data_IF_418368989753
#
_entry.id   IF_418368989753
#
_cell.length_a   1.000
_cell.length_b   1.000
_cell.length_c   1.000
_cell.angle_alpha   90.00
_cell.angle_beta   90.00
_cell.angle_gamma   90.00
#
_symmetry.space_group_name_H-M   'P 1'
#
loop_
_entity.id
_entity.type
_entity.pdbx_description
1 polymer ?
#
# COMPACT_ATOMS: atom_id res chain seq x y z
N UNK A 1 -2.21 -15.62 -26.00
CA UNK A 1 -0.77 -13.94 -26.21
C UNK A 1 -0.33 -14.59 -24.77
N UNK A 2 1.22 -14.25 -24.39
CA UNK A 2 1.33 -13.90 -22.89
C UNK A 2 2.09 -12.43 -22.88
N UNK A 3 1.15 -12.08 -21.66
CA UNK A 3 1.29 -10.59 -21.76
C UNK A 3 2.21 -10.34 -20.10
N UNK A 4 3.71 -10.06 -20.20
CA UNK A 4 4.22 -10.09 -19.27
C UNK A 4 3.70 -9.26 -18.32
N UNK A 5 4.17 -9.21 -16.39
CA UNK A 5 3.33 -8.38 -15.68
C UNK A 5 3.41 -9.33 -14.39
N UNK A 6 3.22 -8.46 -13.33
CA UNK A 6 3.06 -9.63 -11.95
C UNK A 6 1.90 -8.77 -11.27
N UNK A 7 0.80 -9.69 -10.63
CA UNK A 7 -0.23 -8.85 -9.85
C UNK A 7 -0.46 -8.96 -8.31
N UNK A 8 -0.87 -8.31 -7.97
CA UNK A 8 -1.05 -8.92 -6.43
C UNK A 8 -2.15 -9.52 -6.42
N UNK A 9 -2.68 -9.52 -7.13
CA UNK A 9 -4.64 -10.33 -7.34
C UNK A 9 -4.92 -11.25 -7.99
N UNK A 10 -3.92 -11.46 -8.79
CA UNK A 10 -4.26 -12.76 -9.52
C UNK A 10 -2.76 -13.97 -9.64
N UNK A 11 -2.74 -14.85 -9.87
CA UNK A 11 -1.84 -16.14 -9.32
C UNK A 11 -1.45 -16.37 -10.49
N UNK A 12 -1.35 -16.21 -11.77
CA UNK A 12 -0.90 -16.12 -13.05
C UNK A 12 0.02 -15.09 -13.01
N UNK A 13 1.27 -15.44 -13.50
CA UNK A 13 2.39 -14.10 -13.88
C UNK A 13 3.32 -15.09 -15.11
N UNK A 14 3.10 -14.11 -16.15
CA UNK A 14 3.84 -14.84 -17.72
C UNK A 14 5.74 -14.02 -17.64
N UNK A 15 5.81 -13.20 -16.13
CA UNK A 15 6.56 -12.66 -16.08
C UNK A 15 6.98 -11.45 -15.81
N UNK A 16 7.87 -10.81 -14.94
CA UNK A 16 7.86 -9.63 -14.15
C UNK A 16 8.06 -8.42 -15.45
N UNK A 17 8.26 -6.99 -15.15
CA UNK A 17 8.62 -5.83 -15.50
C UNK A 17 9.16 -5.20 -14.42
N UNK A 18 10.19 -4.91 -14.73
CA UNK A 18 11.14 -3.84 -13.07
C UNK A 18 11.82 -2.73 -14.12
N UNK A 19 11.40 -1.55 -13.69
CA UNK A 19 12.71 -0.20 -13.67
C UNK A 19 13.94 -0.54 -13.84
N UNK A 20 14.45 -1.69 -13.65
CA UNK A 20 15.93 -2.14 -14.02
C UNK A 20 15.81 -2.79 -15.42
N UNK A 21 14.94 -2.85 -15.96
CA UNK A 21 15.12 -3.59 -17.47
C UNK A 21 15.75 -2.67 -18.57
N UNK A 22 14.99 -1.32 -18.00
CA UNK A 22 15.38 -0.20 -19.12
C UNK A 22 16.23 1.10 -17.96
N UNK A 23 16.59 0.71 -16.99
CA UNK A 23 17.15 1.59 -16.59
C UNK A 23 18.51 1.51 -15.37
N UNK A 24 19.78 1.28 -15.39
CA UNK A 24 20.56 0.86 -14.49
C UNK A 24 20.03 0.93 -12.51
N UNK A 25 21.19 -0.06 -12.24
CA UNK A 25 21.11 0.09 -10.48
C UNK A 25 21.63 1.11 -10.20
N UNK A 26 22.60 2.19 -11.10
CA UNK A 26 22.80 3.30 -10.37
C UNK A 26 22.44 4.06 -11.35
N UNK A 27 21.26 4.94 -11.14
CA UNK A 27 20.56 5.69 -12.46
C UNK A 27 20.96 6.74 -11.72
N UNK A 28 20.91 7.10 -10.65
CA UNK A 28 21.14 9.04 -10.03
C UNK A 28 22.35 9.03 -10.14
N UNK A 29 23.09 9.64 -11.63
CA UNK A 29 24.23 10.77 -12.40
C UNK A 29 24.65 11.70 -11.62
N UNK A 30 23.86 11.84 -10.42
CA UNK A 30 24.55 13.37 -9.64
C UNK A 30 25.76 12.96 -9.20
N UNK A 31 26.73 14.24 -9.57
CA UNK A 31 27.99 13.86 -9.15
C UNK A 31 28.24 13.89 -7.67
N UNK A 32 29.29 13.13 -7.26
CA UNK A 32 29.73 13.23 -5.68
C UNK A 32 28.77 12.05 -4.89
N UNK A 33 28.52 12.38 -3.87
CA UNK A 33 28.38 11.36 -2.41
C UNK A 33 26.65 11.42 -2.36
N UNK A 34 26.23 12.35 -3.09
CA UNK A 34 24.81 12.21 -2.91
C UNK A 34 24.35 11.57 -3.93
N UNK A 35 24.54 11.19 -5.53
CA UNK A 35 24.04 10.01 -6.35
C UNK A 35 24.58 8.55 -6.11
N UNK A 36 25.76 8.60 -5.56
CA UNK A 36 25.72 7.01 -4.64
C UNK A 36 25.22 7.33 -3.37
N UNK A 37 24.89 7.80 -2.56
CA UNK A 37 23.47 7.62 -1.73
C UNK A 37 22.64 7.45 -1.65
N UNK A 38 21.42 7.70 -2.92
CA UNK A 38 20.32 7.86 -3.60
C UNK A 38 20.56 6.04 -4.03
N UNK A 39 21.61 6.10 -4.79
CA UNK A 39 22.06 4.76 -5.13
C UNK A 39 21.90 3.67 -4.66
N UNK A 40 22.11 3.69 -2.89
CA UNK A 40 22.60 3.32 -2.32
C UNK A 40 21.27 2.53 -1.35
N UNK A 41 20.30 3.54 -1.55
CA UNK A 41 18.94 3.64 -1.07
C UNK A 41 18.15 2.21 -1.99
N UNK A 42 18.48 1.83 -2.91
CA UNK A 42 17.59 1.15 -3.54
C UNK A 42 18.25 -0.19 -3.77
N UNK A 43 18.85 -0.90 -2.47
CA UNK A 43 19.00 -1.40 -1.76
C UNK A 43 18.06 -1.73 -1.39
N UNK A 44 17.32 -0.94 -0.46
CA UNK A 44 16.34 -1.09 0.77
C UNK A 44 14.99 -0.41 0.17
N UNK A 45 14.47 0.21 -0.76
CA UNK A 45 13.64 0.86 -1.13
C UNK A 45 13.56 0.96 -2.47
N UNK A 46 11.93 0.34 -2.72
CA UNK A 46 12.02 0.13 -4.19
C UNK A 46 11.87 1.79 -5.02
N UNK A 47 12.06 1.59 -6.49
CA UNK A 47 12.20 2.73 -7.47
C UNK A 47 10.66 3.33 -7.17
N UNK A 48 9.63 3.05 -7.24
CA UNK A 48 8.49 3.42 -7.20
C UNK A 48 8.11 3.83 -6.29
N UNK A 49 8.99 3.81 -4.93
CA UNK A 49 8.31 4.62 -3.47
C UNK A 49 8.88 5.94 -3.83
N UNK A 50 10.27 6.11 -4.44
CA UNK A 50 10.54 7.72 -4.19
C UNK A 50 9.76 8.28 -5.52
N UNK A 51 9.51 7.46 -6.42
CA UNK A 51 9.45 7.95 -7.40
C UNK A 51 7.69 8.35 -8.04
N UNK A 52 6.38 7.18 -7.03
CA UNK A 52 5.32 7.38 -6.92
C UNK A 52 4.36 7.72 -5.66
N UNK A 53 5.14 9.13 -5.52
CA UNK A 53 4.52 9.78 -3.97
C UNK A 53 3.35 9.77 -3.13
N UNK A 54 2.14 10.13 -4.43
CA UNK A 54 0.96 9.77 -4.35
C UNK A 54 0.01 9.32 -5.87
N UNK A 55 -0.88 9.12 -5.71
CA UNK A 55 -1.69 7.70 -7.34
C UNK A 55 -2.88 8.73 -7.32
N UNK A 56 -4.56 8.99 -8.01
CA UNK A 56 -5.06 9.28 -8.13
C UNK A 56 -5.26 10.95 -7.94
N UNK A 57 -4.31 11.26 -8.92
CA UNK A 57 -3.73 12.82 -9.72
C UNK A 57 -5.50 13.50 -9.98
N UNK A 58 -5.65 12.73 -10.86
CA UNK A 58 -6.75 13.33 -11.85
C UNK A 58 -8.07 13.12 -10.89
N UNK A 59 -8.42 11.52 -10.70
CA UNK A 59 -9.49 10.77 -10.35
C UNK A 59 -9.56 9.87 -9.09
N UNK A 60 -10.46 10.32 -7.92
CA UNK A 60 -10.33 9.67 -6.75
C UNK A 60 -10.37 8.39 -7.05
N UNK A 61 -10.02 7.70 -6.14
CA UNK A 61 -10.21 6.05 -5.95
C UNK A 61 -10.75 5.81 -4.95
N UNK A 62 -11.52 4.46 -4.92
CA UNK A 62 -12.26 3.87 -4.03
C UNK A 62 -11.03 3.17 -3.02
N UNK A 63 -11.08 3.61 -1.59
CA UNK A 63 -10.39 3.22 -0.42
C UNK A 63 -11.14 2.36 0.39
N UNK A 64 -12.32 2.08 0.76
CA UNK A 64 -13.20 1.81 1.29
C UNK A 64 -14.64 1.39 0.27
N UNK A 65 -15.25 0.05 0.44
CA UNK A 65 -16.81 -0.52 0.14
C UNK A 65 -17.02 -1.40 1.51
N UNK A 66 -18.22 -0.64 1.99
CA UNK A 66 -19.21 -1.75 3.10
C UNK A 66 -20.34 -1.82 2.47
N UNK A 67 -20.65 -3.23 2.32
CA UNK A 67 -21.21 -4.24 1.82
C UNK A 67 -22.50 -4.25 2.58
N UNK A 68 -22.43 -3.88 4.34
CA UNK A 68 -23.07 -4.47 5.61
C UNK A 68 -24.36 -3.38 5.31
N UNK A 69 -24.14 -2.22 4.39
CA UNK A 69 -25.09 -1.08 4.44
C UNK A 69 -25.82 -1.19 3.19
N UNK A 70 -25.38 -2.31 1.81
CA UNK A 70 -26.20 -2.35 0.70
C UNK A 70 -27.77 -2.52 0.83
N UNK A 71 -28.82 -2.24 0.22
CA UNK A 71 -29.89 -2.55 -0.06
C UNK A 71 -30.78 -1.26 0.67
N UNK A 72 -30.56 -0.64 1.63
CA UNK A 72 -30.93 0.43 2.69
C UNK A 72 -31.23 1.69 2.04
N UNK A 73 -33.02 2.09 1.93
CA UNK A 73 -33.44 3.12 1.05
C UNK A 73 -33.18 4.09 2.12
N UNK A 74 -33.01 4.32 3.14
CA UNK A 74 -32.64 5.54 4.20
C UNK A 74 -31.15 5.14 4.43
N UNK A 75 -30.35 5.08 4.16
CA UNK A 75 -28.94 5.02 4.68
C UNK A 75 -28.68 6.48 4.50
N UNK A 76 -28.57 7.42 5.99
CA UNK A 76 -27.26 8.38 5.76
C UNK A 76 -25.94 7.79 5.92
N UNK A 77 -25.36 9.44 5.10
CA UNK A 77 -24.16 9.04 4.84
C UNK A 77 -23.76 9.68 6.37
N UNK A 78 -22.49 9.20 6.90
CA UNK A 78 -21.61 9.89 8.02
C UNK A 78 -21.23 11.13 7.38
N UNK A 79 -20.89 11.95 8.30
CA UNK A 79 -19.98 12.89 8.26
C UNK A 79 -18.23 12.88 7.96
N UNK A 80 -18.11 13.61 6.11
CA UNK A 80 -16.91 12.87 6.14
C UNK A 80 -15.95 13.27 7.09
N UNK A 81 -14.98 12.64 6.74
CA UNK A 81 -13.86 13.05 6.92
C UNK A 81 -12.83 13.98 6.32
N UNK A 82 -11.66 14.21 6.59
CA UNK A 82 -11.14 15.84 5.51
C UNK A 82 -11.03 15.23 4.72
N UNK A 83 -10.48 15.67 3.71
CA UNK A 83 -10.10 15.27 2.22
C UNK A 83 -10.94 13.59 1.50
N UNK A 84 -11.59 12.83 2.21
CA UNK A 84 -12.12 12.08 1.88
C UNK A 84 -13.77 12.17 0.97
N UNK A 85 -14.47 11.57 0.14
CA UNK A 85 -15.53 11.19 -0.27
C UNK A 85 -16.23 10.72 0.06
N UNK A 86 -17.48 10.71 0.70
CA UNK A 86 -18.00 9.37 1.00
C UNK A 86 -19.60 9.41 0.04
N UNK A 87 -19.81 8.18 -0.68
CA UNK A 87 -21.07 8.06 -1.67
C UNK A 87 -21.78 6.97 -0.80
N UNK A 88 -23.07 6.91 -0.93
CA UNK A 88 -24.34 5.89 -0.76
C UNK A 88 -24.26 5.40 -2.61
N UNK A 89 -24.10 4.38 -2.57
CA UNK A 89 -25.09 3.09 -3.78
C UNK A 89 -25.42 2.22 -3.09
N UNK A 90 -27.46 2.26 -3.39
CA UNK A 90 -27.85 1.42 -3.29
C UNK A 90 -27.59 -0.23 -3.69
N UNK A 91 -27.05 -0.72 -4.83
CA UNK A 91 -26.78 -1.58 -4.99
C UNK A 91 -24.97 -2.03 -4.45
N UNK A 92 -23.88 -0.88 -4.09
CA UNK A 92 -22.96 -1.56 -3.56
C UNK A 92 -22.67 -1.25 -2.05
N UNK A 93 -23.90 -0.02 -0.89
CA UNK A 93 -23.49 0.21 0.17
C UNK A 93 -22.58 1.21 0.24
N UNK A 94 -22.11 1.60 1.20
CA UNK A 94 -21.30 2.83 1.72
C UNK A 94 -20.22 2.75 0.81
N UNK A 95 -19.50 3.66 0.09
CA UNK A 95 -18.03 3.96 -0.18
C UNK A 95 -17.51 5.16 0.04
N UNK A 96 -16.24 5.26 0.39
CA UNK A 96 -15.28 6.27 0.41
C UNK A 96 -14.30 5.74 -0.50
N UNK A 97 -14.06 7.51 -1.21
CA UNK A 97 -13.07 7.85 -2.36
C UNK A 97 -11.97 8.76 -1.28
N UNK A 98 -10.73 8.46 -2.30
CA UNK A 98 -9.60 9.83 -1.69
C UNK A 98 -8.78 9.75 -3.36
N UNK A 99 -8.77 11.00 -3.17
CA UNK A 99 -7.77 11.83 -4.42
C UNK A 99 -6.56 12.12 -3.64
N UNK A 100 -5.48 12.20 -4.85
CA UNK A 100 -4.18 11.92 -4.39
C UNK A 100 -3.77 11.37 -2.90
N UNK A 101 -4.35 9.72 -2.94
CA UNK A 101 -3.72 8.77 -2.07
C UNK A 101 -2.51 9.14 -2.08
N UNK A 102 -1.83 9.07 -1.19
CA UNK A 102 -0.37 8.51 -0.87
C UNK A 102 -0.54 7.15 -0.32
N UNK A 103 0.37 6.35 -0.88
CA UNK A 103 0.69 5.24 -0.80
C UNK A 103 1.22 4.72 0.96
N UNK A 104 0.31 3.32 1.37
CA UNK A 104 0.79 2.84 2.40
C UNK A 104 2.28 2.03 1.67
N UNK A 105 3.05 1.92 2.51
CA UNK A 105 4.33 1.80 2.30
C UNK A 105 4.97 0.59 3.61
N UNK A 106 5.23 -1.17 2.73
CA UNK A 106 5.77 -1.89 3.39
C UNK A 106 6.63 -3.02 2.90
N UNK A 107 7.36 -3.52 3.87
CA UNK A 107 8.31 -4.53 3.14
C UNK A 107 7.39 -5.50 2.22
N UNK A 108 8.28 -5.80 1.04
CA UNK A 108 7.83 -6.72 0.62
C UNK A 108 9.02 -7.54 -0.51
N UNK A 109 9.17 -8.70 -0.34
CA UNK A 109 10.40 -9.82 -1.14
C UNK A 109 10.22 -10.35 -2.56
N UNK A 110 8.50 -9.77 -3.07
CA UNK A 110 8.01 -10.20 -4.20
C UNK A 110 7.44 -12.15 -3.66
N UNK A 111 6.34 -12.10 -2.33
CA UNK A 111 5.72 -13.03 -2.44
C UNK A 111 4.61 -12.55 -1.85
N UNK A 112 3.41 -13.05 -1.54
CA UNK A 112 2.27 -13.48 -0.72
C UNK A 112 1.29 -14.18 -0.51
N UNK A 113 0.81 -14.41 0.18
CA UNK A 113 -0.29 -15.27 0.53
C UNK A 113 -1.49 -15.27 0.24
N UNK A 114 -2.68 -15.62 -0.80
CA UNK A 114 -3.60 -14.99 -1.15
C UNK A 114 -4.97 -15.82 -0.50
N UNK A 115 -6.11 -15.26 -0.37
CA UNK A 115 -6.98 -15.89 -0.16
C UNK A 115 -7.96 -16.65 -1.57
N UNK A 116 -7.85 -17.56 -1.19
CA UNK A 116 -8.43 -18.84 -2.31
C UNK A 116 -10.01 -19.14 -1.67
N UNK A 117 -10.97 -18.77 -3.10
CA UNK A 117 -12.48 -19.47 -2.53
C UNK A 117 -12.19 -20.70 -1.67
N UNK A 118 -13.25 -20.49 -0.68
CA UNK A 118 -13.27 -21.93 -0.07
C UNK A 118 -11.97 -21.58 1.47
N UNK A 119 -10.91 -21.05 1.44
CA UNK A 119 -10.33 -20.88 2.74
C UNK A 119 -10.97 -20.66 4.05
N UNK A 120 -10.64 -20.76 4.75
CA UNK A 120 -11.12 -20.49 6.28
C UNK A 120 -10.96 -19.42 6.53
N UNK A 121 -11.62 -18.40 7.26
CA UNK A 121 -11.16 -17.09 7.51
C UNK A 121 -11.46 -17.20 9.37
N UNK A 122 -10.58 -16.05 9.71
CA UNK A 122 -10.43 -16.11 11.07
C UNK A 122 -11.29 -14.28 11.48
N UNK A 123 -12.08 -14.45 12.18
CA UNK A 123 -13.20 -13.50 12.36
C UNK A 123 -12.50 -12.67 13.55
N UNK A 124 -11.62 -12.48 14.27
CA UNK A 124 -10.49 -12.17 15.16
C UNK A 124 -10.03 -10.90 14.59
N UNK A 125 -10.41 -9.97 13.60
CA UNK A 125 -9.63 -8.97 13.43
C UNK A 125 -9.52 -8.55 11.67
N UNK A 126 -8.70 -7.83 11.29
CA UNK A 126 -9.25 -7.98 9.86
C UNK A 126 -8.35 -8.68 8.84
N UNK A 127 -9.11 -9.63 7.72
CA UNK A 127 -8.55 -10.69 6.87
C UNK A 127 -7.68 -9.84 5.57
N UNK A 128 -6.77 -10.55 5.77
CA UNK A 128 -5.87 -9.61 4.52
C UNK A 128 -6.51 -10.50 3.25
N UNK A 129 -6.64 -10.11 2.43
CA UNK A 129 -6.84 -11.21 1.14
C UNK A 129 -5.37 -11.68 0.28
N UNK A 130 -4.73 -11.04 0.05
CA UNK A 130 -3.31 -10.73 -0.33
C UNK A 130 -2.62 -10.55 0.46
N UNK A 131 -2.34 -11.23 1.13
CA UNK A 131 -1.16 -10.67 2.86
C UNK A 131 0.36 -10.90 1.99
N UNK A 132 0.51 -9.77 1.80
CA UNK A 132 2.08 -9.28 0.94
C UNK A 132 3.78 -10.07 2.07
N UNK A 133 4.28 -10.39 1.56
CA UNK A 133 5.48 -11.14 2.21
C UNK A 133 6.67 -9.77 2.45
N UNK A 134 7.23 -10.14 3.21
CA UNK A 134 8.97 -9.48 3.56
C UNK A 134 8.76 -9.03 4.63
N UNK A 135 9.76 -8.23 4.85
CA UNK A 135 10.57 -7.57 6.38
C UNK A 135 11.65 -6.82 6.39
N UNK A 136 11.96 -6.44 6.94
CA UNK A 136 13.39 -5.47 7.19
C UNK A 136 14.68 -6.60 7.85
N UNK A 137 14.53 -7.41 7.83
CA UNK A 137 15.91 -8.16 8.01
C UNK A 137 16.19 -9.19 6.94
N UNK A 138 15.02 -9.74 5.82
CA UNK A 138 14.78 -10.39 4.98
C UNK A 138 15.62 -9.90 3.86
N UNK A 139 17.22 -10.22 3.11
CA UNK A 139 17.88 -9.18 2.31
C UNK A 139 17.34 -9.06 1.09
N UNK A 140 16.20 -9.72 0.37
CA UNK A 140 15.39 -10.15 -0.68
C UNK A 140 14.32 -8.48 -0.80
N UNK A 141 13.71 -7.95 0.33
CA UNK A 141 12.89 -7.50 0.35
C UNK A 141 13.12 -6.03 0.44
N UNK A 142 12.44 -5.02 -0.16
CA UNK A 142 12.62 -3.56 -0.20
C UNK A 142 11.06 -2.99 -0.16
N UNK A 143 11.27 -1.65 0.61
CA UNK A 143 10.04 -1.31 0.81
C UNK A 143 9.24 -0.89 -0.06
N UNK A 144 7.96 -1.10 -0.76
CA UNK A 144 7.04 -0.48 -2.00
C UNK A 144 6.16 -0.33 -1.54
N UNK A 145 5.43 0.63 -1.97
CA UNK A 145 4.31 1.52 -2.48
C UNK A 145 2.71 0.60 -2.57
N UNK A 146 1.88 0.65 -1.76
CA UNK A 146 1.02 0.00 -2.41
C UNK A 146 -0.41 0.74 -2.03
N UNK A 147 -1.41 0.79 -2.66
CA UNK A 147 -2.87 1.08 -2.32
C UNK A 147 -3.70 0.02 -1.29
N UNK A 148 -3.85 -0.04 -0.29
CA UNK A 148 -4.85 -0.56 0.68
C UNK A 148 -6.37 -0.22 0.43
N UNK A 149 -7.19 -1.06 -0.30
CA UNK A 149 -8.61 -1.58 -0.91
C UNK A 149 -9.21 -2.04 0.58
N UNK A 150 -9.95 -1.36 1.63
CA UNK A 150 -10.17 -2.07 2.60
C UNK A 150 -12.04 -2.34 2.25
N UNK A 151 -12.27 -3.68 2.68
CA UNK A 151 -13.68 -3.64 2.67
C UNK A 151 -14.66 -4.09 3.64
N UNK A 152 -16.02 -4.07 4.01
CA UNK A 152 -17.01 -5.02 4.28
C UNK A 152 -17.85 -5.70 3.85
N UNK A 153 -17.48 -7.03 3.76
CA UNK A 153 -18.01 -8.07 2.84
C UNK A 153 -18.78 -9.05 3.57
N UNK A 154 -19.82 -9.96 2.75
CA UNK A 154 -20.20 -11.16 3.71
C UNK A 154 -19.67 -12.38 3.87
N UNK A 155 -20.01 -13.09 4.68
CA UNK A 155 -19.24 -14.29 5.00
C UNK A 155 -20.55 -15.28 5.28
N UNK A 156 -19.91 -16.42 6.07
CA UNK A 156 -20.86 -17.85 6.10
C UNK A 156 -20.27 -17.61 7.90
N UNK A 157 -21.08 -17.33 8.47
CA UNK A 157 -21.03 -17.63 9.89
C UNK A 157 -20.57 -19.07 10.44
N UNK A 158 -20.95 -20.30 9.59
CA UNK A 158 -20.83 -21.25 10.03
C UNK A 158 -19.55 -22.28 9.69
N UNK A 159 -19.32 -21.89 8.35
CA UNK A 159 -18.41 -22.53 7.50
C UNK A 159 -17.18 -21.00 7.44
N UNK A 160 -17.42 -20.66 8.07
CA UNK A 160 -16.45 -19.06 8.42
C UNK A 160 -15.56 -18.94 6.68
N UNK A 161 -16.02 -19.06 5.95
CA UNK A 161 -15.96 -18.60 4.22
C UNK A 161 -16.39 -17.20 3.99
N UNK A 162 -15.34 -16.84 2.66
CA UNK A 162 -16.37 -15.79 2.49
C UNK A 162 -16.87 -16.20 1.36
N UNK A 163 -18.46 -15.56 1.37
CA UNK A 163 -19.49 -15.92 0.40
C UNK A 163 -19.30 -15.41 -1.03
N UNK A 164 -19.55 -15.69 -2.27
CA UNK A 164 -19.78 -15.59 -3.57
C UNK A 164 -21.12 -14.91 -3.42
N UNK A 165 -21.63 -14.13 -3.50
CA UNK A 165 -23.15 -13.37 -3.86
C UNK A 165 -23.20 -13.39 -5.16
N UNK A 166 -24.56 -13.56 -6.12
CA UNK A 166 -24.61 -13.32 -6.83
C UNK A 166 -25.45 -11.93 -7.12
N UNK A 167 -24.60 -10.73 -7.41
CA UNK A 167 -25.07 -9.86 -8.09
C UNK A 167 -26.29 -9.20 -8.55
N UNK A 168 -25.62 -9.52 -10.06
CA UNK A 168 -26.55 -9.21 -11.48
C UNK A 168 -27.55 -10.55 -11.48
N UNK A 169 -28.91 -9.76 -12.05
CA UNK A 169 -30.30 -10.60 -11.71
C UNK A 169 -30.03 -11.17 -10.47
N UNK A 170 -30.09 -10.28 -9.35
CA UNK A 170 -29.91 -11.19 -7.94
C UNK A 170 -29.47 -10.17 -6.49
N UNK A 171 -28.81 -10.08 -6.33
CA UNK A 171 -28.73 -8.70 -5.02
C UNK A 171 -29.16 -7.47 -5.38
N UNK A 172 -28.55 -7.02 -6.63
CA UNK A 172 -29.26 -5.82 -7.27
C UNK A 172 -31.00 -5.01 -7.36
N UNK A 173 -31.31 -6.24 -7.64
CA UNK A 173 -32.70 -6.37 -7.87
C UNK A 173 -33.72 -6.52 -6.99
N UNK A 174 -33.32 -7.26 -5.77
CA UNK A 174 -34.21 -7.48 -4.84
C UNK A 174 -33.90 -7.39 -3.74
N UNK A 175 -32.50 -7.00 -3.13
CA UNK A 175 -31.81 -6.33 -2.18
C UNK A 175 -31.97 -7.34 -1.48
N UNK A 176 -31.84 -8.66 -1.33
CA UNK A 176 -31.94 -9.75 -0.71
C UNK A 176 -30.74 -10.39 -0.50
N UNK A 177 -30.07 -10.22 0.69
CA UNK A 177 -28.31 -10.79 0.84
C UNK A 177 -28.64 -12.40 0.84
N UNK A 178 -29.28 -13.05 1.86
CA UNK A 178 -30.14 -14.32 1.77
C UNK A 178 -30.39 -15.34 0.53
N UNK A 179 -30.90 -14.51 -0.45
CA UNK A 179 -31.35 -15.27 -1.71
C UNK A 179 -29.86 -15.23 -2.76
N UNK A 180 -29.27 -14.03 -2.86
CA UNK A 180 -28.27 -13.70 -3.61
C UNK A 180 -26.91 -14.24 -3.26
N UNK A 181 -26.98 -14.62 -1.54
CA UNK A 181 -25.90 -15.77 -1.24
C UNK A 181 -26.23 -17.29 -1.82
N UNK A 182 -27.29 -17.47 -1.21
CA UNK A 182 -27.96 -19.09 -1.82
C UNK A 182 -27.46 -19.48 -3.35
N UNK A 183 -27.86 -18.16 -3.97
CA UNK A 183 -27.84 -18.47 -5.67
C UNK A 183 -26.44 -18.11 -6.11
N UNK A 184 -25.87 -17.91 -5.37
CA UNK A 184 -24.38 -17.59 -5.90
C UNK A 184 -23.18 -18.60 -5.58
N UNK A 185 -23.35 -19.10 -4.38
CA UNK A 185 -22.81 -20.36 -3.64
C UNK A 185 -23.26 -21.68 -4.27
N UNK A 186 -24.75 -21.64 -4.15
CA UNK A 186 -25.14 -22.84 -4.91
C UNK A 186 -24.40 -22.62 -6.42
N UNK A 187 -24.47 -22.13 -7.36
CA UNK A 187 -23.90 -21.96 -8.72
C UNK A 187 -22.49 -21.99 -8.92
N UNK A 188 -21.91 -21.98 -8.00
CA UNK A 188 -19.94 -22.26 -7.75
C UNK A 188 -19.92 -23.88 -6.98
N UNK A 189 -21.20 -24.50 -6.70
CA UNK A 189 -21.17 -25.66 -5.90
C UNK A 189 -20.53 -26.02 -4.63
N UNK A 190 -20.23 -24.63 -3.68
CA UNK A 190 -20.26 -24.37 -2.56
C UNK A 190 -21.23 -24.30 -1.57
N UNK A 191 -21.60 -25.03 -0.49
CA UNK A 191 -22.35 -25.02 0.55
C UNK A 191 -22.29 -23.67 1.18
N UNK A 192 -23.56 -23.38 1.43
CA UNK A 192 -24.17 -22.09 2.26
C UNK A 192 -24.83 -22.69 3.55
N UNK A 193 -24.18 -22.46 4.64
CA UNK A 193 -25.02 -22.77 5.84
C UNK A 193 -26.49 -21.93 6.31
N UNK A 194 -26.71 -21.22 5.55
CA UNK A 194 -28.35 -20.56 5.72
C UNK A 194 -27.74 -19.16 6.63
N UNK A 195 -26.91 -18.86 7.17
CA UNK A 195 -26.38 -17.69 8.05
C UNK A 195 -25.10 -16.97 7.71
N UNK A 196 -25.01 -15.96 7.49
CA UNK A 196 -24.44 -15.09 7.26
C UNK A 196 -24.01 -13.96 8.21
N UNK A 197 -22.34 -12.78 7.97
CA UNK A 197 -22.66 -11.62 8.63
C UNK A 197 -21.72 -11.00 7.33
N UNK A 198 -21.31 -9.92 8.18
CA UNK A 198 -19.94 -9.57 7.54
C UNK A 198 -18.84 -9.02 8.39
N UNK A 199 -18.01 -9.12 7.46
CA UNK A 199 -16.18 -9.06 8.23
C UNK A 199 -15.61 -8.11 7.49
N UNK A 200 -14.45 -7.62 8.15
CA UNK A 200 -13.74 -6.30 7.09
C UNK A 200 -12.71 -7.10 6.76
N UNK A 201 -11.92 -6.68 5.88
CA UNK A 201 -10.75 -7.16 4.81
C UNK A 201 -10.21 -5.95 3.91
N UNK A 202 -9.38 -6.58 3.99
CA UNK A 202 -7.64 -5.55 3.16
C UNK A 202 -7.50 -6.39 2.04
N UNK A 203 -7.35 -5.59 1.16
CA UNK A 203 -6.61 -5.67 -0.17
C UNK A 203 -5.48 -4.56 -0.47
N UNK A 204 -4.11 -5.43 -0.90
CA UNK A 204 -3.04 -4.91 -1.36
C UNK A 204 -2.79 -4.21 -3.32
N UNK A 205 -3.02 -3.64 -3.60
CA UNK A 205 -2.23 -3.02 -4.88
C UNK A 205 -0.94 -2.74 -5.12
N UNK A 206 -0.48 -3.30 -5.75
CA UNK A 206 0.68 -2.46 -6.63
C UNK A 206 0.87 -1.31 -6.97
N UNK A 207 1.27 -0.01 -6.62
CA UNK A 207 1.55 1.05 -7.28
C UNK A 207 2.64 1.03 -8.08
N UNK A 208 2.53 1.37 -9.35
CA UNK A 208 3.64 0.93 -10.27
C UNK A 208 3.46 1.90 -11.67
N UNK A 209 2.50 2.30 -11.63
CA UNK A 209 2.20 3.77 -12.36
C UNK A 209 1.95 5.08 -12.10
N UNK A 210 2.06 6.14 -12.82
CA UNK A 210 1.69 7.59 -12.07
C UNK A 210 3.15 7.99 -11.55
N UNK A 211 4.50 7.35 -12.82
CA UNK A 211 5.74 7.96 -12.29
C UNK A 211 6.15 9.30 -12.38
N UNK A 212 6.41 10.35 -11.01
CA UNK A 212 6.63 11.43 -11.44
C UNK A 212 7.92 11.98 -12.39
N UNK A 213 7.67 13.22 -12.84
CA UNK A 213 9.22 13.63 -13.58
C UNK A 213 10.37 13.55 -12.37
N UNK A 214 10.99 13.76 -12.10
CA UNK A 214 12.91 13.64 -11.39
C UNK A 214 12.63 14.82 -10.21
N UNK A 215 12.46 15.82 -10.57
CA UNK A 215 12.21 17.32 -9.97
C UNK A 215 11.08 17.19 -8.83
N UNK A 216 10.10 15.74 -9.00
CA UNK A 216 8.62 15.80 -7.77
C UNK A 216 8.82 14.61 -7.11
N UNK A 217 10.28 13.56 -7.57
CA UNK A 217 10.49 12.74 -6.51
C UNK A 217 10.42 13.16 -4.81
N UNK A 218 10.36 11.87 -4.37
CA UNK A 218 11.12 12.17 -3.01
C UNK A 218 12.09 12.40 -2.76
N UNK A 219 12.33 13.75 -1.98
CA UNK A 219 13.85 14.13 -1.73
C UNK A 219 13.98 13.58 -0.16
N UNK A 220 15.08 14.06 0.55
CA UNK A 220 15.64 12.78 1.47
C UNK A 220 14.54 13.64 2.72
N UNK A 221 14.23 14.84 3.21
CA UNK A 221 13.14 15.41 4.25
C UNK A 221 11.83 15.11 3.92
N UNK A 222 11.44 14.61 2.87
CA UNK A 222 10.04 13.86 2.66
C UNK A 222 10.02 12.64 3.82
N UNK A 223 11.16 11.51 3.39
CA UNK A 223 10.99 10.50 4.66
C UNK A 223 11.63 10.84 5.89
N UNK A 224 12.93 11.49 6.25
CA UNK A 224 13.53 11.73 7.05
C UNK A 224 13.47 12.76 8.13
N UNK A 225 14.09 13.34 9.07
CA UNK A 225 13.93 14.49 9.78
C UNK A 225 14.92 15.31 9.50
N UNK A 226 14.59 16.62 9.23
CA UNK A 226 15.62 17.68 9.12
C UNK A 226 17.23 17.76 9.39
N UNK A 227 17.16 17.20 10.99
CA UNK A 227 18.07 17.10 11.71
C UNK A 227 19.07 16.10 10.91
N UNK A 228 18.42 14.66 10.47
CA UNK A 228 19.02 13.92 10.22
C UNK A 228 19.83 13.63 8.79
N UNK A 229 19.32 14.96 8.16
CA UNK A 229 20.09 15.49 6.77
C UNK A 229 20.92 16.83 6.91
N UNK A 230 21.23 17.68 7.76
CA UNK A 230 21.86 18.75 7.64
C UNK A 230 23.20 18.46 7.28
N UNK A 231 24.38 18.98 6.82
CA UNK A 231 25.73 18.74 6.07
C UNK A 231 26.26 18.88 7.95
N UNK A 232 26.12 19.73 9.44
CA UNK A 232 26.75 19.31 10.46
C UNK A 232 26.42 18.65 11.06
N UNK A 233 25.74 17.86 10.93
CA UNK A 233 25.36 16.23 11.63
C UNK A 233 26.88 15.22 11.44
N UNK A 234 27.58 15.26 10.35
CA UNK A 234 28.64 14.71 10.32
C UNK A 234 29.93 15.75 9.85
N UNK A 235 29.84 16.91 9.68
CA UNK A 235 30.89 18.04 9.71
C UNK A 235 30.54 18.91 10.42
N UNK A 236 30.79 19.11 12.00
CA UNK A 236 30.54 19.97 13.08
C UNK A 236 31.09 21.64 12.60
N UNK A 237 32.00 21.29 11.44
CA UNK A 237 32.49 22.85 11.36
C UNK A 237 31.43 23.69 10.35
N UNK A 238 31.03 22.87 9.79
CA UNK A 238 29.90 23.38 8.64
C UNK A 238 28.66 23.73 9.17
N UNK A 239 28.24 24.19 10.23
CA UNK A 239 27.18 24.51 11.12
C UNK A 239 26.71 25.90 10.63
N UNK A 240 27.35 26.86 10.48
CA UNK A 240 27.52 27.94 9.89
C UNK A 240 27.19 28.06 8.36
N UNK A 241 26.98 27.27 7.35
CA UNK A 241 27.09 26.94 6.41
C UNK A 241 25.66 26.28 6.45
N UNK A 242 24.35 27.01 6.52
CA UNK A 242 23.49 26.40 6.07
C UNK A 242 23.05 26.55 4.98
N UNK A 243 22.69 25.19 4.16
CA UNK A 243 21.99 24.78 2.71
C UNK A 243 20.28 24.68 2.92
N UNK A 244 19.68 25.61 2.64
CA UNK A 244 18.52 24.98 3.09
C UNK A 244 17.70 24.20 1.90
N UNK A 245 17.93 24.58 1.06
CA UNK A 245 17.89 23.69 -0.19
C UNK A 245 18.24 21.94 0.06
N UNK A 246 19.45 21.85 0.68
CA UNK A 246 19.69 20.53 1.20
C UNK A 246 17.97 19.37 1.60
N UNK A 247 17.77 20.11 2.73
CA UNK A 247 16.71 19.59 3.69
C UNK A 247 15.19 20.09 3.01
N UNK A 248 15.08 20.89 2.29
CA UNK A 248 13.69 21.30 1.41
C UNK A 248 12.67 19.81 1.02
N UNK A 249 11.60 19.86 2.05
CA UNK A 249 10.83 19.13 1.59
C UNK A 249 10.02 19.24 0.04
N UNK A 250 9.93 18.38 -0.68
CA UNK A 250 9.35 18.36 -1.96
C UNK A 250 7.81 18.40 -1.69
N UNK A 251 7.27 17.72 -0.68
CA UNK A 251 5.82 17.71 0.02
C UNK A 251 5.66 18.09 1.21
N UNK A 252 5.98 19.43 1.89
CA UNK A 252 5.94 20.18 3.17
C UNK A 252 4.95 19.36 4.15
N UNK A 253 3.64 19.47 3.25
CA UNK A 253 2.66 19.29 4.21
C UNK A 253 1.85 17.93 4.34
N UNK A 254 2.53 16.63 3.58
CA UNK A 254 2.50 15.58 3.76
C UNK A 254 3.94 14.41 4.39
N UNK A 255 3.24 13.30 5.16
CA UNK A 255 3.99 12.39 6.22
C UNK A 255 4.31 11.26 4.81
N UNK A 256 5.37 11.11 4.42
CA UNK A 256 5.71 9.47 3.77
C UNK A 256 6.45 8.45 4.72
N UNK A 257 6.54 7.08 4.61
CA UNK A 257 7.02 6.58 5.35
C UNK A 257 6.39 6.72 7.19
N UNK A 258 6.33 5.37 7.52
CA UNK A 258 6.08 5.54 9.19
C UNK A 258 7.26 4.32 9.33
N UNK A 259 8.06 5.17 9.61
CA UNK A 259 9.25 3.85 10.39
C UNK A 259 9.48 2.49 11.15
N UNK A 260 8.58 3.44 12.39
CA UNK A 260 7.85 2.26 13.46
C UNK A 260 7.37 1.24 12.88
N UNK A 261 6.31 1.27 11.81
CA UNK A 261 5.68 0.54 11.36
C UNK A 261 6.28 -0.35 10.21
N UNK A 262 7.53 -0.06 9.71
CA UNK A 262 8.74 -0.33 8.88
C UNK A 262 9.72 -1.21 9.88
N UNK A 263 9.13 -1.37 11.09
CA UNK A 263 10.37 -1.96 12.10
C UNK A 263 11.44 -1.45 12.18
N UNK A 264 11.62 0.02 11.86
CA UNK A 264 12.85 0.87 12.59
C UNK A 264 12.27 1.26 14.38
N UNK A 265 13.59 1.38 14.69
CA UNK A 265 13.49 1.69 16.54
C UNK A 265 13.27 3.67 16.49
N UNK A 266 13.34 4.23 14.98
CA UNK A 266 13.12 5.41 14.58
C UNK A 266 13.74 6.08 13.27
N UNK A 267 14.10 7.01 12.90
CA UNK A 267 14.41 7.64 11.29
C UNK A 267 16.02 7.18 11.59
N UNK A 268 15.81 6.22 10.51
CA UNK A 268 17.01 5.15 10.03
C UNK A 268 18.44 6.13 9.66
N UNK A 269 18.16 7.14 8.90
CA UNK A 269 19.08 7.79 8.92
C UNK A 269 19.79 8.65 10.52
N UNK A 270 19.70 8.49 11.42
CA UNK A 270 19.65 9.03 12.88
C UNK A 270 20.12 7.58 13.71
N UNK A 271 18.83 6.75 13.59
CA UNK A 271 19.46 5.23 14.41
C UNK A 271 20.00 4.03 13.97
N UNK A 272 20.25 4.22 12.46
CA UNK A 272 21.07 2.96 12.02
C UNK A 272 19.99 2.29 10.79
N UNK A 273 20.06 2.61 9.35
CA UNK A 273 19.41 1.76 8.88
C UNK A 273 20.05 0.03 8.18
N UNK A 274 19.39 -0.41 7.75
CA UNK A 274 19.37 -1.76 7.30
C UNK A 274 21.06 -1.91 6.78
N UNK A 275 21.57 -0.95 6.40
CA UNK A 275 22.62 -1.42 5.89
C UNK A 275 23.73 -0.69 5.61
N UNK A 276 23.77 -0.02 6.88
CA UNK A 276 25.15 0.09 7.85
C UNK A 276 25.74 -0.79 8.36
N UNK A 277 26.63 -1.58 7.53
CA UNK A 277 27.86 -2.35 7.30
C UNK A 277 28.88 -1.86 6.78
N UNK A 278 29.27 -0.65 6.47
CA UNK A 278 31.08 -0.30 6.12
C UNK A 278 31.31 1.13 6.90
N UNK A 279 32.43 1.04 7.51
CA UNK A 279 33.37 2.04 8.16
C UNK A 279 33.36 2.85 7.44
N UNK A 280 33.34 4.20 8.02
CA UNK A 280 33.20 5.26 8.02
C UNK A 280 32.10 5.93 7.28
N UNK A 281 30.98 5.58 7.36
CA UNK A 281 29.33 6.76 7.51
C UNK A 281 28.48 6.41 8.63
N UNK A 282 28.24 7.45 8.96
CA UNK A 282 27.47 7.36 10.88
C UNK A 282 28.18 6.95 12.13
N UNK A 283 27.38 6.94 12.70
CA UNK A 283 27.82 6.55 14.40
C UNK A 283 27.02 5.02 14.06
N UNK A 284 27.95 3.77 14.34
CA UNK A 284 27.09 2.83 15.12
C UNK A 284 26.33 2.44 15.77
N UNK A 285 24.68 1.59 15.05
CA UNK A 285 24.04 2.03 16.27
C UNK A 285 24.56 1.93 17.50
N UNK A 286 24.34 2.40 18.71
CA UNK A 286 24.84 2.28 20.16
C UNK A 286 23.97 0.46 20.66
#
# INVERSE_FOLDING_TARGET
HKIIGRSLSAPASEGDISCTRCHSLKPHQIVGILGAHLDNHIKSVACQTCHIPYIAKEYPTRIYLDWSVAGKDDFKIPKEGKGLIYKYNKDLGLEIWKKNYIPVYRWYDGKRKIYKLGDKIKTDGIIILNNIEGDRKNPNSKIYPFKVHKAKQPFDLEEKVLVVPKLYNGFWEHFNWQKAIKEGMDYIGMPFSGNFGFVETEMYTSINHEVVPKKKSLGCCDCHEKEAVKCSRCHKKAEEMELPEHYRKVYPNLKFLDFEELGYEGDPAITGGRFYITFGRGLPPQ
#
